data_IF_173402868221
#
_entry.id   IF_173402868221
#
_cell.length_a   1.000
_cell.length_b   1.000
_cell.length_c   1.000
_cell.angle_alpha   90.00
_cell.angle_beta   90.00
_cell.angle_gamma   90.00
#
_symmetry.space_group_name_H-M   'P 1'
#
loop_
_entity.id
_entity.type
_entity.pdbx_description
1 polymer ?
2 non-polymer ?
3 non-polymer ?
4 non-polymer ?
5 water ?
#
# COMPACT_ATOMS: atom_id res chain seq x y z
N UNK A 18 20.87 23.50 9.11
CA UNK A 18 20.92 24.97 9.11
C UNK A 18 19.91 25.54 10.14
N UNK A 19 18.68 25.01 10.20
CA UNK A 19 17.81 25.30 11.33
C UNK A 19 17.85 24.15 12.33
N UNK A 20 17.33 24.41 13.54
CA UNK A 20 17.30 23.41 14.60
C UNK A 20 15.92 23.33 15.25
N UNK A 21 15.32 22.14 15.25
CA UNK A 21 14.06 21.91 15.94
C UNK A 21 14.36 21.44 17.37
N UNK A 22 14.00 22.28 18.36
CA UNK A 22 14.33 21.96 19.75
C UNK A 22 13.47 20.84 20.31
N UNK A 23 12.21 20.70 19.84
CA UNK A 23 11.33 19.64 20.35
C UNK A 23 11.80 18.25 19.93
N UNK A 24 12.26 18.10 18.67
CA UNK A 24 12.83 16.85 18.19
C UNK A 24 14.36 16.83 18.32
N UNK A 25 14.96 17.95 18.73
CA UNK A 25 16.39 18.06 18.97
C UNK A 25 17.20 17.67 17.74
N UNK A 26 16.78 18.18 16.58
CA UNK A 26 17.39 17.73 15.33
C UNK A 26 17.53 18.89 14.36
N UNK A 27 18.67 18.93 13.68
CA UNK A 27 18.93 19.92 12.65
C UNK A 27 18.18 19.54 11.38
N UNK A 28 17.72 20.57 10.65
CA UNK A 28 16.92 20.37 9.45
C UNK A 28 17.03 21.61 8.56
N UNK A 29 16.78 21.42 7.26
CA UNK A 29 16.61 22.51 6.32
C UNK A 29 15.11 22.73 6.09
N UNK A 30 14.63 23.93 6.42
CA UNK A 30 13.20 24.23 6.38
C UNK A 30 12.65 24.10 4.96
N UNK A 31 11.45 23.59 4.87
CA UNK A 31 10.75 23.40 3.62
C UNK A 31 9.57 24.36 3.58
N UNK A 32 8.93 24.55 2.43
CA UNK A 32 7.83 25.52 2.36
C UNK A 32 6.59 25.13 3.16
N UNK A 33 6.34 23.84 3.36
CA UNK A 33 5.14 23.43 4.04
C UNK A 33 3.93 23.41 3.12
N UNK A 34 2.80 22.96 3.66
CA UNK A 34 1.63 22.74 2.83
C UNK A 34 1.20 23.99 2.07
N UNK A 35 0.72 23.77 0.87
CA UNK A 35 0.30 24.86 0.01
C UNK A 35 -0.89 25.59 0.60
N UNK A 36 -0.92 26.91 0.37
CA UNK A 36 -2.11 27.68 0.74
C UNK A 36 -3.28 27.38 -0.19
N UNK A 37 -3.00 27.14 -1.47
CA UNK A 37 -4.02 26.72 -2.44
C UNK A 37 -4.31 25.25 -2.22
N UNK A 38 -5.55 24.93 -1.84
CA UNK A 38 -5.92 23.58 -1.47
C UNK A 38 -6.75 22.93 -2.56
N UNK A 39 -6.74 21.60 -2.59
CA UNK A 39 -7.67 20.86 -3.44
C UNK A 39 -9.11 21.27 -3.15
N UNK A 40 -9.96 21.17 -4.17
CA UNK A 40 -11.39 21.32 -3.96
C UNK A 40 -11.90 20.23 -3.02
N UNK A 41 -13.00 20.54 -2.34
CA UNK A 41 -13.52 19.62 -1.33
C UNK A 41 -13.84 18.26 -1.96
N UNK A 42 -14.38 18.28 -3.17
CA UNK A 42 -14.70 17.05 -3.88
C UNK A 42 -13.47 16.15 -3.95
N UNK A 43 -12.31 16.73 -4.25
CA UNK A 43 -11.08 15.94 -4.29
C UNK A 43 -10.57 15.59 -2.89
N UNK A 44 -10.67 16.52 -1.94
CA UNK A 44 -10.28 16.21 -0.58
C UNK A 44 -10.93 14.91 -0.10
N UNK A 45 -12.19 14.71 -0.48
CA UNK A 45 -13.00 13.57 -0.05
C UNK A 45 -12.71 12.28 -0.81
N UNK A 46 -11.73 12.30 -1.71
CA UNK A 46 -11.23 11.12 -2.38
C UNK A 46 -9.79 10.78 -1.99
N UNK A 47 -9.11 11.60 -1.18
CA UNK A 47 -7.74 11.27 -0.73
C UNK A 47 -7.78 10.00 0.12
N UNK A 48 -7.05 8.99 -0.29
CA UNK A 48 -7.03 7.76 0.49
C UNK A 48 -8.16 6.79 0.15
N UNK A 49 -8.99 7.09 -0.83
CA UNK A 49 -10.05 6.15 -1.18
C UNK A 49 -9.48 4.99 -2.01
N UNK A 50 -10.15 3.84 -1.94
CA UNK A 50 -9.78 2.69 -2.76
C UNK A 50 -10.81 2.61 -3.87
N UNK A 51 -10.50 3.22 -5.02
CA UNK A 51 -11.50 3.36 -6.09
C UNK A 51 -11.38 2.23 -7.09
N UNK A 52 -11.84 1.05 -6.68
CA UNK A 52 -11.75 -0.12 -7.53
C UNK A 52 -12.48 0.12 -8.86
N UNK A 53 -11.98 -0.45 -9.96
CA UNK A 53 -12.67 -0.26 -11.24
C UNK A 53 -14.01 -0.96 -11.32
N UNK A 54 -14.18 -2.09 -10.63
CA UNK A 54 -15.42 -2.86 -10.68
C UNK A 54 -16.43 -2.40 -9.65
N UNK A 55 -16.11 -1.36 -8.89
CA UNK A 55 -16.97 -0.91 -7.81
C UNK A 55 -16.35 0.26 -7.06
N UNK A 56 -16.67 1.48 -7.47
CA UNK A 56 -16.26 2.70 -6.80
C UNK A 56 -17.36 3.24 -5.89
N UNK A 57 -18.33 2.40 -5.50
CA UNK A 57 -19.49 2.90 -4.78
C UNK A 57 -19.19 3.19 -3.31
N UNK A 58 -18.25 2.46 -2.69
CA UNK A 58 -17.92 2.75 -1.29
C UNK A 58 -17.41 4.20 -1.15
N UNK A 59 -16.72 4.71 -2.16
CA UNK A 59 -16.10 6.02 -2.11
C UNK A 59 -17.10 7.16 -2.28
N UNK A 60 -18.39 6.85 -2.42
CA UNK A 60 -19.42 7.86 -2.52
C UNK A 60 -20.21 8.05 -1.24
N UNK A 61 -20.01 7.19 -0.25
CA UNK A 61 -20.77 7.31 0.98
C UNK A 61 -20.27 8.48 1.81
N UNK A 62 -21.13 9.01 2.70
CA UNK A 62 -20.65 10.08 3.59
C UNK A 62 -19.59 9.60 4.57
N UNK A 63 -19.65 8.32 4.98
CA UNK A 63 -18.65 7.82 5.91
C UNK A 63 -17.27 7.81 5.25
N UNK A 64 -17.23 7.35 4.01
CA UNK A 64 -15.96 7.30 3.29
C UNK A 64 -15.47 8.70 2.98
N UNK A 65 -16.36 9.60 2.63
CA UNK A 65 -15.94 10.95 2.31
C UNK A 65 -15.36 11.62 3.55
N UNK A 66 -15.95 11.35 4.72
CA UNK A 66 -15.38 11.90 5.94
C UNK A 66 -14.01 11.30 6.27
N UNK A 67 -13.87 9.98 6.07
CA UNK A 67 -12.57 9.31 6.25
C UNK A 67 -11.52 9.96 5.39
N UNK A 68 -11.84 10.19 4.12
CA UNK A 68 -10.88 10.73 3.18
C UNK A 68 -10.50 12.16 3.50
N UNK A 69 -11.49 12.99 3.86
CA UNK A 69 -11.14 14.39 4.14
C UNK A 69 -10.33 14.51 5.42
N UNK A 70 -10.58 13.63 6.39
CA UNK A 70 -9.74 13.57 7.56
C UNK A 70 -8.31 13.19 7.18
N UNK A 71 -8.16 12.20 6.30
CA UNK A 71 -6.82 11.86 5.85
C UNK A 71 -6.13 13.06 5.24
N UNK A 72 -6.85 13.79 4.40
CA UNK A 72 -6.28 14.95 3.75
C UNK A 72 -5.80 15.97 4.75
N UNK A 73 -6.63 16.30 5.75
CA UNK A 73 -6.25 17.29 6.76
C UNK A 73 -5.04 16.80 7.59
N UNK A 74 -5.01 15.52 7.93
CA UNK A 74 -3.91 15.01 8.73
C UNK A 74 -2.62 14.90 7.90
N UNK A 75 -2.75 14.58 6.61
CA UNK A 75 -1.59 14.61 5.71
C UNK A 75 -0.99 16.00 5.68
N UNK A 76 -1.84 17.03 5.57
CA UNK A 76 -1.31 18.40 5.58
C UNK A 76 -0.65 18.75 6.90
N UNK A 77 -1.24 18.32 8.01
CA UNK A 77 -0.61 18.59 9.31
C UNK A 77 0.77 17.91 9.43
N UNK A 78 0.86 16.69 8.95
CA UNK A 78 2.14 15.98 8.96
C UNK A 78 3.13 16.66 8.03
N UNK A 79 2.68 17.13 6.85
CA UNK A 79 3.57 17.90 6.01
C UNK A 79 4.12 19.13 6.70
N UNK A 80 3.29 19.79 7.50
CA UNK A 80 3.78 20.95 8.24
C UNK A 80 4.85 20.54 9.27
N UNK A 81 4.61 19.45 10.00
CA UNK A 81 5.62 18.95 10.93
C UNK A 81 6.92 18.62 10.17
N UNK A 82 6.82 17.92 9.06
CA UNK A 82 8.03 17.59 8.30
C UNK A 82 8.77 18.87 7.90
N UNK A 83 8.04 19.87 7.39
CA UNK A 83 8.66 21.11 6.94
C UNK A 83 9.36 21.85 8.06
N UNK A 84 8.96 21.62 9.31
CA UNK A 84 9.58 22.29 10.45
C UNK A 84 10.57 21.42 11.21
N UNK A 85 10.90 20.23 10.71
CA UNK A 85 11.87 19.38 11.37
C UNK A 85 11.30 18.60 12.53
N UNK A 86 9.97 18.50 12.60
CA UNK A 86 9.31 17.84 13.71
C UNK A 86 9.20 16.36 13.56
N UNK A 87 9.15 15.86 12.33
CA UNK A 87 9.19 14.43 12.02
C UNK A 87 10.55 14.20 11.41
N UNK A 88 11.35 13.33 11.99
CA UNK A 88 12.73 13.21 11.58
C UNK A 88 13.09 11.87 10.97
N UNK A 89 12.15 10.93 10.86
CA UNK A 89 12.45 9.68 10.16
C UNK A 89 11.18 9.13 9.52
N UNK A 90 11.35 8.21 8.57
CA UNK A 90 10.17 7.59 7.97
C UNK A 90 9.38 6.79 9.00
N UNK A 91 10.07 6.13 9.93
CA UNK A 91 9.38 5.34 10.96
C UNK A 91 8.47 6.20 11.82
N UNK A 92 8.89 7.44 12.12
CA UNK A 92 8.03 8.36 12.86
C UNK A 92 6.84 8.83 12.02
N UNK A 93 7.05 9.10 10.72
CA UNK A 93 5.95 9.46 9.85
C UNK A 93 4.94 8.33 9.74
N UNK A 94 5.43 7.08 9.60
CA UNK A 94 4.54 5.92 9.59
C UNK A 94 3.76 5.83 10.89
N UNK A 95 4.41 6.16 12.01
CA UNK A 95 3.69 6.19 13.29
C UNK A 95 2.55 7.19 13.30
N UNK A 96 2.78 8.38 12.73
CA UNK A 96 1.72 9.37 12.62
C UNK A 96 0.56 8.85 11.79
N UNK A 97 0.87 8.26 10.62
CA UNK A 97 -0.13 7.64 9.76
C UNK A 97 -0.92 6.57 10.49
N UNK A 98 -0.21 5.71 11.23
CA UNK A 98 -0.84 4.62 11.98
C UNK A 98 -1.78 5.15 13.05
N UNK A 99 -1.34 6.11 13.88
CA UNK A 99 -2.25 6.66 14.88
C UNK A 99 -3.45 7.38 14.25
N UNK A 100 -3.26 8.04 13.12
CA UNK A 100 -4.40 8.58 12.39
C UNK A 100 -5.37 7.47 11.96
N UNK A 101 -4.84 6.40 11.35
CA UNK A 101 -5.69 5.31 10.88
C UNK A 101 -6.43 4.65 12.03
N UNK A 102 -5.76 4.45 13.14
CA UNK A 102 -6.39 3.83 14.29
C UNK A 102 -7.56 4.66 14.77
N UNK A 103 -7.48 5.98 14.62
CA UNK A 103 -8.53 6.82 15.18
C UNK A 103 -9.83 6.64 14.43
N UNK A 104 -9.80 6.06 13.25
CA UNK A 104 -10.98 5.88 12.42
C UNK A 104 -11.64 4.54 12.64
N UNK A 105 -11.10 3.69 13.49
CA UNK A 105 -11.72 2.39 13.73
C UNK A 105 -12.87 2.55 14.72
N UNK A 106 -13.85 1.66 14.58
CA UNK A 106 -15.03 1.72 15.44
C UNK A 106 -14.68 1.21 16.81
N UNK A 107 -15.39 1.72 17.80
CA UNK A 107 -15.26 1.19 19.15
C UNK A 107 -15.46 -0.32 19.13
N UNK A 108 -14.58 -1.04 19.83
CA UNK A 108 -14.62 -2.49 19.87
C UNK A 108 -13.91 -3.22 18.75
N UNK A 109 -13.42 -2.53 17.71
CA UNK A 109 -12.89 -3.21 16.53
C UNK A 109 -11.91 -4.33 16.93
N UNK A 110 -12.21 -5.58 16.58
CA UNK A 110 -11.25 -6.65 16.93
C UNK A 110 -9.95 -6.57 16.15
N UNK A 111 -9.95 -5.92 15.00
CA UNK A 111 -8.73 -5.74 14.22
C UNK A 111 -7.86 -4.60 14.74
N UNK A 112 -8.19 -3.95 15.85
CA UNK A 112 -7.40 -2.81 16.33
C UNK A 112 -5.93 -3.20 16.47
N UNK A 113 -5.65 -4.36 17.04
CA UNK A 113 -4.26 -4.76 17.25
C UNK A 113 -3.53 -4.95 15.92
N UNK A 114 -4.19 -5.49 14.92
CA UNK A 114 -3.57 -5.65 13.61
C UNK A 114 -3.23 -4.31 12.97
N UNK A 115 -4.15 -3.34 13.02
CA UNK A 115 -3.86 -2.00 12.53
C UNK A 115 -2.73 -1.35 13.32
N UNK A 116 -2.48 -1.80 14.53
CA UNK A 116 -1.48 -1.17 15.38
C UNK A 116 -0.16 -1.89 15.36
N UNK A 117 -0.04 -3.00 14.63
CA UNK A 117 1.10 -3.88 14.83
C UNK A 117 1.87 -4.21 13.57
N UNK A 118 3.20 -4.26 13.71
CA UNK A 118 4.07 -4.67 12.63
C UNK A 118 3.99 -6.17 12.45
N UNK A 119 4.07 -6.62 11.20
CA UNK A 119 4.08 -8.07 10.96
C UNK A 119 5.37 -8.69 11.46
N UNK A 120 5.29 -9.94 11.88
CA UNK A 120 6.45 -10.67 12.36
C UNK A 120 6.71 -11.90 11.49
N UNK A 121 7.95 -12.40 11.63
CA UNK A 121 8.51 -13.42 10.74
C UNK A 121 7.82 -14.76 10.94
N UNK A 122 7.44 -15.07 12.17
CA UNK A 122 6.76 -16.35 12.33
C UNK A 122 5.37 -16.36 11.75
N UNK A 123 5.04 -15.38 10.90
CA UNK A 123 3.76 -15.30 10.23
C UNK A 123 3.94 -15.15 8.74
N UNK A 124 3.13 -15.84 7.96
CA UNK A 124 2.95 -15.54 6.54
C UNK A 124 1.74 -14.60 6.41
N UNK A 125 1.74 -13.77 5.37
CA UNK A 125 0.63 -12.85 5.14
C UNK A 125 0.12 -13.02 3.72
N UNK A 126 -1.19 -13.19 3.60
CA UNK A 126 -1.86 -13.57 2.37
C UNK A 126 -3.09 -12.70 2.21
N UNK A 127 -3.31 -12.19 1.01
CA UNK A 127 -4.57 -11.56 0.65
C UNK A 127 -5.27 -12.46 -0.38
N UNK A 128 -6.32 -13.19 -0.02
CA UNK A 128 -7.10 -13.88 -1.06
C UNK A 128 -7.70 -12.89 -2.04
N UNK A 129 -7.65 -13.24 -3.33
CA UNK A 129 -8.17 -12.33 -4.35
C UNK A 129 -9.67 -12.59 -4.57
N UNK A 130 -10.43 -12.35 -3.52
CA UNK A 130 -11.88 -12.37 -3.50
C UNK A 130 -12.33 -10.91 -3.44
N UNK A 131 -13.63 -10.67 -3.39
CA UNK A 131 -14.14 -9.32 -3.28
C UNK A 131 -13.48 -8.59 -2.10
N UNK A 132 -13.10 -7.32 -2.24
CA UNK A 132 -13.21 -6.39 -3.37
C UNK A 132 -12.05 -6.39 -4.36
N UNK A 133 -11.26 -7.46 -4.42
CA UNK A 133 -10.02 -7.49 -5.20
C UNK A 133 -10.14 -8.18 -6.55
N UNK A 134 -11.34 -8.44 -7.04
CA UNK A 134 -11.47 -9.28 -8.23
C UNK A 134 -10.95 -8.63 -9.50
N UNK A 135 -10.98 -7.30 -9.59
CA UNK A 135 -10.34 -6.68 -10.75
C UNK A 135 -8.85 -7.05 -10.85
N UNK A 136 -8.24 -7.53 -9.77
CA UNK A 136 -6.83 -7.88 -9.85
C UNK A 136 -6.60 -9.15 -10.66
N UNK A 137 -7.60 -10.04 -10.73
CA UNK A 137 -7.38 -11.32 -11.42
C UNK A 137 -6.98 -11.12 -12.88
N UNK A 138 -7.72 -10.28 -13.60
CA UNK A 138 -7.31 -9.96 -14.97
C UNK A 138 -5.94 -9.32 -15.01
N UNK A 139 -5.65 -8.38 -14.09
CA UNK A 139 -4.36 -7.70 -14.15
C UNK A 139 -3.21 -8.70 -14.04
N UNK A 140 -3.42 -9.80 -13.33
CA UNK A 140 -2.34 -10.77 -13.23
C UNK A 140 -2.29 -11.61 -14.50
N UNK A 141 -3.46 -12.03 -14.99
CA UNK A 141 -3.50 -12.95 -16.13
C UNK A 141 -2.94 -12.28 -17.37
N UNK A 142 -3.27 -11.00 -17.59
CA UNK A 142 -2.79 -10.21 -18.72
C UNK A 142 -1.50 -9.46 -18.44
N UNK A 143 -0.77 -9.80 -17.37
CA UNK A 143 0.45 -9.08 -17.03
C UNK A 143 1.61 -9.41 -17.97
N UNK A 144 2.26 -8.37 -18.48
CA UNK A 144 3.47 -8.56 -19.28
C UNK A 144 4.48 -9.52 -18.66
N UNK A 145 4.61 -9.46 -17.34
CA UNK A 145 5.61 -10.24 -16.63
C UNK A 145 5.00 -11.47 -15.97
N UNK A 146 3.75 -11.77 -16.24
CA UNK A 146 3.19 -12.99 -15.70
C UNK A 146 3.80 -14.21 -16.38
N UNK A 147 4.14 -15.21 -15.56
CA UNK A 147 4.68 -16.48 -16.03
C UNK A 147 3.66 -17.60 -15.74
N UNK A 148 3.62 -18.60 -16.60
CA UNK A 148 2.80 -19.78 -16.31
C UNK A 148 3.56 -20.70 -15.37
N UNK A 149 2.92 -21.11 -14.29
CA UNK A 149 3.55 -22.03 -13.36
C UNK A 149 2.50 -23.05 -12.92
N UNK A 150 2.95 -24.08 -12.23
CA UNK A 150 2.08 -25.07 -11.62
C UNK A 150 2.32 -25.02 -10.13
N UNK A 151 1.26 -24.93 -9.35
CA UNK A 151 1.42 -24.94 -7.90
C UNK A 151 0.72 -26.17 -7.32
N UNK A 152 1.39 -26.75 -6.35
CA UNK A 152 0.95 -27.94 -5.63
C UNK A 152 0.37 -27.50 -4.30
N UNK A 153 -0.65 -28.21 -3.86
CA UNK A 153 -1.67 -27.67 -2.97
C UNK A 153 -2.33 -28.86 -2.30
N UNK A 154 -2.29 -28.91 -0.98
CA UNK A 154 -2.76 -30.12 -0.30
C UNK A 154 -4.26 -30.33 -0.40
N UNK A 155 -5.01 -29.33 -0.88
CA UNK A 155 -6.46 -29.45 -1.00
C UNK A 155 -6.95 -29.50 -2.44
N UNK A 156 -6.27 -28.79 -3.34
CA UNK A 156 -6.69 -28.74 -4.73
C UNK A 156 -5.84 -29.60 -5.64
N UNK A 157 -4.72 -30.11 -5.16
CA UNK A 157 -3.76 -30.77 -6.03
C UNK A 157 -3.00 -29.77 -6.89
N UNK A 158 -2.66 -30.19 -8.10
CA UNK A 158 -1.91 -29.36 -9.01
C UNK A 158 -2.83 -28.38 -9.72
N UNK A 159 -2.38 -27.13 -9.84
CA UNK A 159 -3.15 -26.09 -10.51
C UNK A 159 -2.24 -25.29 -11.43
N UNK A 160 -2.75 -25.04 -12.65
CA UNK A 160 -2.18 -24.03 -13.51
C UNK A 160 -2.45 -22.66 -12.92
N UNK A 161 -1.40 -21.85 -12.78
CA UNK A 161 -1.52 -20.50 -12.24
C UNK A 161 -0.72 -19.55 -13.13
N UNK A 162 -1.26 -18.36 -13.35
CA UNK A 162 -0.47 -17.23 -13.78
C UNK A 162 0.12 -16.59 -12.53
N UNK A 163 1.43 -16.34 -12.56
CA UNK A 163 2.17 -15.82 -11.42
C UNK A 163 2.92 -14.58 -11.82
N UNK A 164 2.68 -13.49 -11.09
CA UNK A 164 3.54 -12.31 -11.12
C UNK A 164 4.39 -12.27 -9.86
N UNK A 165 5.72 -12.29 -10.04
CA UNK A 165 6.67 -12.24 -8.95
C UNK A 165 7.25 -10.84 -8.92
N UNK A 166 6.76 -10.02 -7.99
CA UNK A 166 7.32 -8.71 -7.78
C UNK A 166 8.67 -8.85 -7.09
N UNK A 167 9.67 -8.11 -7.59
CA UNK A 167 10.98 -8.09 -6.99
C UNK A 167 11.45 -6.65 -6.79
N UNK A 168 12.49 -6.52 -5.95
CA UNK A 168 13.07 -5.24 -5.57
C UNK A 168 14.59 -5.33 -5.57
N UNK A 169 15.25 -4.27 -5.98
CA UNK A 169 16.70 -4.12 -5.89
C UNK A 169 17.04 -3.38 -4.59
N UNK A 170 17.86 -3.98 -3.73
CA UNK A 170 18.31 -3.32 -2.51
C UNK A 170 19.77 -3.66 -2.28
N UNK A 171 20.64 -2.67 -2.54
CA UNK A 171 22.09 -2.75 -2.38
C UNK A 171 22.71 -3.87 -3.21
N UNK A 172 22.08 -4.19 -4.33
CA UNK A 172 22.56 -5.27 -5.17
C UNK A 172 21.95 -6.62 -4.86
N UNK A 173 21.25 -6.76 -3.75
CA UNK A 173 20.42 -7.92 -3.49
C UNK A 173 19.09 -7.74 -4.19
N UNK A 174 18.64 -8.73 -4.94
CA UNK A 174 17.33 -8.69 -5.58
C UNK A 174 16.43 -9.59 -4.76
N UNK A 175 15.45 -8.99 -4.11
CA UNK A 175 14.63 -9.75 -3.18
C UNK A 175 13.21 -9.90 -3.71
N UNK A 176 12.54 -11.00 -3.37
CA UNK A 176 11.12 -11.14 -3.70
C UNK A 176 10.27 -10.30 -2.74
N UNK A 177 9.35 -9.53 -3.31
CA UNK A 177 8.34 -8.83 -2.54
C UNK A 177 7.03 -9.64 -2.67
N UNK A 178 6.03 -9.11 -3.36
CA UNK A 178 4.75 -9.82 -3.43
C UNK A 178 4.68 -10.74 -4.62
N UNK A 179 4.01 -11.88 -4.42
CA UNK A 179 3.75 -12.88 -5.45
C UNK A 179 2.25 -13.06 -5.63
N UNK A 180 1.76 -12.72 -6.83
CA UNK A 180 0.37 -12.88 -7.20
C UNK A 180 0.22 -14.21 -7.94
N UNK A 181 -0.76 -15.01 -7.51
CA UNK A 181 -1.14 -16.28 -8.11
C UNK A 181 -2.62 -16.21 -8.48
N UNK A 182 -2.92 -16.52 -9.75
CA UNK A 182 -4.30 -16.63 -10.22
C UNK A 182 -4.42 -17.97 -10.90
N UNK A 183 -5.33 -18.81 -10.43
CA UNK A 183 -5.52 -20.15 -11.00
C UNK A 183 -6.47 -20.07 -12.18
N UNK A 184 -6.10 -20.69 -13.28
CA UNK A 184 -6.80 -20.50 -14.53
C UNK A 184 -7.74 -21.65 -14.92
N UNK A 185 -7.71 -22.79 -14.22
CA UNK A 185 -8.60 -23.93 -14.49
C UNK A 185 -9.96 -23.71 -13.84
N UNK A 186 -10.76 -22.84 -14.47
CA UNK A 186 -11.98 -22.31 -13.84
C UNK A 186 -12.97 -23.41 -13.50
N UNK A 187 -13.26 -24.29 -14.47
CA UNK A 187 -14.30 -25.30 -14.22
C UNK A 187 -13.80 -26.33 -13.21
N UNK A 188 -12.53 -26.76 -13.33
CA UNK A 188 -11.98 -27.70 -12.36
C UNK A 188 -12.05 -27.11 -10.95
N UNK A 189 -11.81 -25.81 -10.82
CA UNK A 189 -11.87 -25.18 -9.51
C UNK A 189 -13.28 -25.15 -8.96
N UNK A 190 -14.25 -24.72 -9.78
CA UNK A 190 -15.63 -24.78 -9.33
C UNK A 190 -15.94 -26.17 -8.76
N UNK A 191 -15.52 -27.20 -9.49
CA UNK A 191 -15.78 -28.59 -9.10
C UNK A 191 -15.13 -28.95 -7.77
N UNK A 192 -13.84 -28.66 -7.67
CA UNK A 192 -13.06 -29.08 -6.50
C UNK A 192 -13.47 -28.31 -5.26
N UNK A 193 -13.92 -27.06 -5.42
CA UNK A 193 -14.39 -26.32 -4.25
C UNK A 193 -15.73 -26.89 -3.77
N UNK A 194 -16.59 -27.34 -4.70
CA UNK A 194 -17.83 -27.98 -4.24
C UNK A 194 -17.52 -29.21 -3.40
N UNK A 195 -16.55 -30.02 -3.86
CA UNK A 195 -16.11 -31.16 -3.06
C UNK A 195 -15.62 -30.71 -1.70
N UNK A 196 -14.77 -29.67 -1.66
CA UNK A 196 -14.19 -29.23 -0.40
C UNK A 196 -15.24 -28.71 0.56
N UNK A 197 -16.19 -27.93 0.04
CA UNK A 197 -17.25 -27.38 0.87
C UNK A 197 -18.10 -28.47 1.48
N UNK A 198 -18.46 -29.47 0.67
CA UNK A 198 -19.26 -30.57 1.20
C UNK A 198 -18.49 -31.32 2.29
N UNK A 199 -17.20 -31.52 2.08
CA UNK A 199 -16.46 -32.33 3.04
C UNK A 199 -16.17 -31.57 4.33
N UNK A 200 -16.03 -30.23 4.27
CA UNK A 200 -15.55 -29.46 5.42
C UNK A 200 -16.50 -28.40 5.98
N UNK A 201 -17.53 -28.03 5.27
CA UNK A 201 -18.33 -26.89 5.72
C UNK A 201 -17.83 -25.58 5.14
N UNK A 202 -18.76 -24.63 4.97
CA UNK A 202 -18.45 -23.38 4.28
C UNK A 202 -17.48 -22.52 5.10
N UNK A 203 -17.75 -22.35 6.40
CA UNK A 203 -16.90 -21.51 7.23
C UNK A 203 -15.51 -22.12 7.43
N UNK A 204 -15.41 -23.44 7.69
CA UNK A 204 -14.10 -24.04 7.88
C UNK A 204 -13.25 -23.94 6.61
N UNK A 205 -13.87 -24.22 5.46
CA UNK A 205 -13.09 -24.10 4.23
C UNK A 205 -12.65 -22.65 4.06
N UNK A 206 -13.56 -21.69 4.29
CA UNK A 206 -13.21 -20.28 4.19
C UNK A 206 -11.99 -19.98 5.06
N UNK A 207 -11.92 -20.64 6.21
CA UNK A 207 -10.76 -20.47 7.10
C UNK A 207 -9.49 -20.99 6.45
N UNK A 208 -9.55 -22.18 5.85
CA UNK A 208 -8.36 -22.70 5.18
C UNK A 208 -7.92 -21.78 4.04
N UNK A 209 -8.90 -21.23 3.32
CA UNK A 209 -8.61 -20.43 2.15
C UNK A 209 -8.13 -19.04 2.51
N UNK A 210 -8.28 -18.62 3.76
CA UNK A 210 -7.61 -17.41 4.19
C UNK A 210 -6.12 -17.50 3.88
N UNK A 211 -5.55 -18.69 3.92
CA UNK A 211 -4.15 -18.86 3.60
C UNK A 211 -3.90 -19.49 2.25
N UNK A 212 -4.79 -20.36 1.78
CA UNK A 212 -4.48 -21.13 0.60
C UNK A 212 -5.47 -20.93 -0.53
N UNK A 213 -6.13 -19.82 -0.58
CA UNK A 213 -7.02 -19.59 -1.70
C UNK A 213 -6.22 -19.71 -2.99
N UNK A 214 -6.71 -20.43 -4.00
CA UNK A 214 -5.91 -20.54 -5.25
C UNK A 214 -5.64 -19.17 -5.91
N UNK A 215 -6.53 -18.20 -5.78
CA UNK A 215 -6.25 -16.85 -6.24
C UNK A 215 -5.83 -16.01 -5.03
N UNK A 216 -4.57 -15.56 -5.01
CA UNK A 216 -4.09 -14.85 -3.82
C UNK A 216 -2.83 -14.06 -4.08
N UNK A 217 -2.55 -13.12 -3.17
CA UNK A 217 -1.26 -12.47 -3.06
C UNK A 217 -0.55 -13.03 -1.83
N UNK A 218 0.62 -13.63 -2.03
CA UNK A 218 1.54 -13.97 -0.95
C UNK A 218 2.46 -12.79 -0.72
N UNK A 219 2.36 -12.20 0.46
CA UNK A 219 2.97 -10.90 0.68
C UNK A 219 4.43 -11.03 1.07
N UNK A 220 5.17 -9.94 0.83
CA UNK A 220 6.58 -9.80 1.23
C UNK A 220 6.87 -10.51 2.54
N UNK A 221 7.88 -11.35 2.56
CA UNK A 221 8.25 -12.03 3.79
C UNK A 221 8.63 -11.02 4.84
N UNK A 222 8.09 -11.17 6.05
CA UNK A 222 8.36 -10.22 7.11
C UNK A 222 9.82 -10.17 7.50
N UNK A 223 10.61 -11.20 7.14
CA UNK A 223 12.02 -11.17 7.45
C UNK A 223 12.76 -10.05 6.73
N UNK A 224 12.22 -9.57 5.61
CA UNK A 224 12.81 -8.46 4.89
C UNK A 224 12.50 -7.11 5.50
N UNK A 225 11.58 -7.05 6.49
CA UNK A 225 11.14 -5.74 6.92
C UNK A 225 12.24 -4.90 7.53
N UNK A 226 13.16 -5.45 8.33
CA UNK A 226 14.23 -4.56 8.89
C UNK A 226 15.02 -3.82 7.80
N UNK A 227 15.49 -4.53 6.75
CA UNK A 227 16.27 -3.81 5.75
C UNK A 227 15.38 -2.88 4.93
N UNK A 228 14.10 -3.23 4.70
CA UNK A 228 13.23 -2.31 3.97
C UNK A 228 12.90 -1.09 4.79
N UNK A 229 12.72 -1.27 6.12
CA UNK A 229 12.47 -0.10 6.96
C UNK A 229 13.66 0.82 6.92
N UNK A 230 14.87 0.24 6.89
CA UNK A 230 16.05 1.10 6.88
C UNK A 230 16.15 1.85 5.57
N UNK A 231 15.81 1.17 4.47
CA UNK A 231 15.81 1.81 3.16
C UNK A 231 14.79 2.93 3.11
N UNK A 232 13.60 2.72 3.72
CA UNK A 232 12.60 3.80 3.72
C UNK A 232 13.12 5.01 4.49
N UNK A 233 13.83 4.77 5.59
CA UNK A 233 14.43 5.90 6.28
C UNK A 233 15.43 6.63 5.36
N UNK A 234 16.24 5.87 4.61
CA UNK A 234 17.19 6.52 3.69
C UNK A 234 16.46 7.35 2.65
N UNK A 235 15.35 6.81 2.10
CA UNK A 235 14.62 7.54 1.07
C UNK A 235 14.03 8.81 1.66
N UNK A 236 13.52 8.72 2.89
CA UNK A 236 12.93 9.90 3.53
C UNK A 236 13.98 10.99 3.72
N UNK A 237 15.18 10.59 4.18
CA UNK A 237 16.24 11.59 4.37
C UNK A 237 16.55 12.28 3.06
N UNK A 238 16.54 11.54 1.94
CA UNK A 238 16.77 12.21 0.66
C UNK A 238 15.61 13.15 0.36
N UNK A 239 14.40 12.69 0.69
CA UNK A 239 13.18 13.35 0.25
C UNK A 239 12.90 14.64 0.99
N UNK A 240 13.52 14.86 2.15
CA UNK A 240 13.29 16.13 2.80
C UNK A 240 14.39 17.12 2.42
N UNK A 241 15.19 16.81 1.42
CA UNK A 241 16.22 17.75 0.98
C UNK A 241 15.55 19.04 0.51
N UNK A 242 16.19 20.17 0.80
CA UNK A 242 15.62 21.45 0.35
C UNK A 242 15.97 21.84 -1.08
N UNK A 243 16.88 21.12 -1.75
CA UNK A 243 17.38 21.52 -3.06
C UNK A 243 17.08 20.50 -4.15
N UNK A 244 15.92 19.88 -4.08
CA UNK A 244 15.53 18.89 -5.07
C UNK A 244 14.83 19.57 -6.24
N UNK A 245 15.02 19.02 -7.42
CA UNK A 245 14.14 19.44 -8.50
C UNK A 245 12.77 18.80 -8.31
N UNK A 246 11.80 19.29 -9.10
CA UNK A 246 10.45 18.76 -9.04
C UNK A 246 10.41 17.30 -9.51
N UNK A 247 11.18 16.98 -10.56
CA UNK A 247 11.23 15.60 -11.03
C UNK A 247 11.90 14.69 -10.02
N UNK A 248 13.00 15.16 -9.43
CA UNK A 248 13.64 14.38 -8.37
C UNK A 248 12.66 14.13 -7.23
N UNK A 249 11.94 15.16 -6.80
CA UNK A 249 11.03 15.04 -5.67
C UNK A 249 9.91 14.05 -5.96
N UNK A 250 9.25 14.18 -7.12
CA UNK A 250 8.19 13.25 -7.46
C UNK A 250 8.71 11.83 -7.57
N UNK A 251 9.92 11.65 -8.10
CA UNK A 251 10.55 10.34 -8.11
C UNK A 251 10.77 9.77 -6.70
N UNK A 252 11.23 10.59 -5.76
CA UNK A 252 11.44 10.09 -4.40
C UNK A 252 10.13 9.76 -3.69
N UNK A 253 9.09 10.58 -3.91
CA UNK A 253 7.77 10.29 -3.36
C UNK A 253 7.25 8.98 -3.90
N UNK A 254 7.37 8.78 -5.22
CA UNK A 254 6.86 7.54 -5.80
C UNK A 254 7.61 6.32 -5.28
N UNK A 255 8.94 6.42 -5.13
CA UNK A 255 9.71 5.32 -4.57
C UNK A 255 9.33 5.01 -3.13
N UNK A 256 9.16 6.04 -2.30
CA UNK A 256 8.72 5.83 -0.93
C UNK A 256 7.36 5.16 -0.86
N UNK A 257 6.43 5.60 -1.69
CA UNK A 257 5.13 4.95 -1.77
C UNK A 257 5.27 3.49 -2.19
N UNK A 258 6.04 3.23 -3.24
CA UNK A 258 6.22 1.86 -3.74
C UNK A 258 6.79 0.94 -2.69
N UNK A 259 7.87 1.36 -2.03
CA UNK A 259 8.48 0.50 -1.02
C UNK A 259 7.55 0.26 0.15
N UNK A 260 6.93 1.32 0.67
CA UNK A 260 6.08 1.18 1.85
C UNK A 260 4.84 0.34 1.55
N UNK A 261 4.15 0.59 0.41
CA UNK A 261 3.00 -0.23 0.03
C UNK A 261 3.39 -1.68 -0.27
N UNK A 262 4.49 -1.89 -1.01
CA UNK A 262 4.84 -3.24 -1.37
C UNK A 262 5.40 -4.03 -0.19
N UNK A 263 6.06 -3.36 0.75
CA UNK A 263 6.55 -4.06 1.93
C UNK A 263 5.39 -4.56 2.76
N UNK A 264 4.33 -3.78 2.83
CA UNK A 264 3.17 -4.04 3.66
C UNK A 264 3.63 -4.32 5.07
N UNK A 265 4.15 -3.33 5.77
CA UNK A 265 4.84 -3.65 7.03
C UNK A 265 3.92 -4.09 8.13
N UNK A 266 2.63 -3.73 8.08
CA UNK A 266 1.75 -3.93 9.24
C UNK A 266 0.72 -4.98 8.94
N UNK A 267 0.14 -5.53 10.00
CA UNK A 267 -0.84 -6.61 9.83
C UNK A 267 -2.10 -6.08 9.17
N UNK A 268 -2.41 -4.79 9.35
CA UNK A 268 -3.52 -4.20 8.61
C UNK A 268 -3.23 -2.72 8.40
N UNK A 269 -3.85 -2.15 7.36
CA UNK A 269 -3.82 -0.70 7.14
C UNK A 269 -2.63 -0.17 6.38
N UNK A 270 -1.75 -1.04 5.87
CA UNK A 270 -0.53 -0.56 5.26
C UNK A 270 -0.79 0.32 4.05
N UNK A 271 -1.78 0.00 3.24
CA UNK A 271 -2.03 0.81 2.05
C UNK A 271 -2.39 2.24 2.41
N UNK A 272 -3.21 2.41 3.45
CA UNK A 272 -3.57 3.76 3.89
C UNK A 272 -2.37 4.48 4.47
N UNK A 273 -1.57 3.77 5.24
CA UNK A 273 -0.40 4.42 5.85
C UNK A 273 0.62 4.82 4.80
N UNK A 274 0.85 3.98 3.78
CA UNK A 274 1.81 4.33 2.72
C UNK A 274 1.35 5.55 1.93
N UNK A 275 0.07 5.59 1.56
CA UNK A 275 -0.43 6.77 0.84
C UNK A 275 -0.36 8.02 1.73
N UNK A 276 -0.81 7.91 3.00
CA UNK A 276 -0.63 9.02 3.94
C UNK A 276 0.81 9.54 3.89
N UNK A 277 1.79 8.64 4.09
CA UNK A 277 3.17 9.09 4.20
C UNK A 277 3.69 9.73 2.91
N UNK A 278 3.37 9.14 1.76
CA UNK A 278 3.86 9.70 0.50
C UNK A 278 3.27 11.10 0.27
N UNK A 279 1.98 11.27 0.58
CA UNK A 279 1.34 12.57 0.38
C UNK A 279 1.83 13.60 1.40
N UNK A 280 2.17 13.16 2.61
CA UNK A 280 2.70 14.10 3.60
C UNK A 280 4.06 14.63 3.17
N UNK A 281 4.93 13.76 2.64
CA UNK A 281 6.21 14.21 2.11
C UNK A 281 5.99 15.25 1.02
N UNK A 282 5.05 14.99 0.11
CA UNK A 282 4.77 15.96 -0.95
C UNK A 282 4.26 17.28 -0.38
N UNK A 283 3.35 17.22 0.60
CA UNK A 283 2.77 18.41 1.18
C UNK A 283 3.83 19.22 1.92
N UNK A 284 4.83 18.56 2.49
CA UNK A 284 5.90 19.29 3.17
C UNK A 284 6.62 20.24 2.23
N UNK A 285 6.66 19.91 0.94
CA UNK A 285 7.28 20.71 -0.10
C UNK A 285 6.31 21.65 -0.80
N UNK A 286 5.09 21.75 -0.32
CA UNK A 286 4.13 22.67 -0.92
C UNK A 286 3.43 22.12 -2.13
N UNK A 287 3.51 20.81 -2.32
CA UNK A 287 2.85 20.11 -3.40
C UNK A 287 1.54 19.53 -2.86
N UNK A 288 0.44 19.86 -3.52
CA UNK A 288 -0.88 19.34 -3.17
C UNK A 288 -1.22 18.32 -4.24
N UNK A 289 -0.89 17.06 -4.01
CA UNK A 289 -1.17 16.03 -4.99
C UNK A 289 -2.66 15.72 -5.06
N UNK A 290 -3.21 15.50 -6.26
CA UNK A 290 -4.63 15.18 -6.39
C UNK A 290 -4.90 13.72 -6.05
N UNK A 291 -6.17 13.35 -6.00
CA UNK A 291 -6.52 11.95 -5.74
C UNK A 291 -5.96 11.05 -6.84
N UNK A 292 -5.81 9.78 -6.50
CA UNK A 292 -5.60 8.76 -7.53
C UNK A 292 -6.84 8.66 -8.40
N UNK A 293 -6.62 8.43 -9.68
CA UNK A 293 -7.72 8.32 -10.63
C UNK A 293 -8.65 7.16 -10.25
N UNK A 294 -9.93 7.33 -10.57
CA UNK A 294 -10.88 6.26 -10.40
C UNK A 294 -10.38 5.03 -11.16
N UNK A 295 -10.38 3.89 -10.49
CA UNK A 295 -9.86 2.67 -11.07
C UNK A 295 -8.42 2.36 -10.70
N UNK A 296 -7.69 3.31 -10.10
CA UNK A 296 -6.29 3.12 -9.74
C UNK A 296 -6.20 3.04 -8.23
N UNK A 297 -5.98 1.85 -7.72
CA UNK A 297 -5.85 1.60 -6.28
C UNK A 297 -4.35 1.50 -6.04
N UNK A 298 -3.80 2.48 -5.30
CA UNK A 298 -2.38 2.77 -5.40
C UNK A 298 -1.53 1.62 -4.87
N UNK A 299 -1.91 0.99 -3.76
CA UNK A 299 -1.07 -0.09 -3.24
C UNK A 299 -1.04 -1.25 -4.19
N UNK A 300 -2.16 -1.48 -4.89
CA UNK A 300 -2.22 -2.59 -5.83
C UNK A 300 -1.41 -2.28 -7.06
N UNK A 301 -1.48 -1.03 -7.55
CA UNK A 301 -0.65 -0.66 -8.68
C UNK A 301 0.82 -0.80 -8.32
N UNK A 302 1.18 -0.46 -7.08
CA UNK A 302 2.57 -0.61 -6.65
C UNK A 302 2.96 -2.07 -6.69
N UNK A 303 2.18 -2.91 -6.03
CA UNK A 303 2.51 -4.33 -5.91
C UNK A 303 2.57 -5.01 -7.27
N UNK A 304 1.83 -4.50 -8.26
CA UNK A 304 1.84 -5.06 -9.61
C UNK A 304 2.96 -4.50 -10.52
N UNK A 305 3.88 -3.70 -10.01
CA UNK A 305 4.95 -3.13 -10.80
C UNK A 305 6.32 -3.29 -10.16
N UNK A 306 7.32 -3.23 -11.02
CA UNK A 306 8.65 -2.94 -10.57
C UNK A 306 8.76 -1.48 -10.16
N UNK A 307 9.80 -1.20 -9.39
CA UNK A 307 9.97 0.11 -8.78
C UNK A 307 10.15 1.20 -9.83
N UNK A 308 11.01 0.96 -10.82
CA UNK A 308 11.28 2.00 -11.82
C UNK A 308 10.05 2.23 -12.70
N UNK A 309 9.35 1.16 -13.06
CA UNK A 309 8.06 1.25 -13.78
C UNK A 309 7.06 2.07 -13.00
N UNK A 310 6.96 1.84 -11.68
CA UNK A 310 6.01 2.61 -10.88
C UNK A 310 6.39 4.08 -10.83
N UNK A 311 7.68 4.39 -10.65
CA UNK A 311 8.12 5.79 -10.65
C UNK A 311 7.76 6.47 -11.96
N UNK A 312 7.98 5.78 -13.09
CA UNK A 312 7.73 6.40 -14.39
C UNK A 312 6.23 6.59 -14.67
N UNK A 313 5.34 5.76 -14.09
CA UNK A 313 3.91 5.97 -14.28
C UNK A 313 3.18 6.70 -13.15
N UNK A 314 3.88 7.07 -12.07
CA UNK A 314 3.17 7.59 -10.88
C UNK A 314 2.29 8.78 -11.23
N UNK A 315 2.84 9.78 -11.91
CA UNK A 315 2.05 10.97 -12.27
C UNK A 315 0.77 10.59 -13.01
N UNK A 316 0.86 9.64 -13.93
CA UNK A 316 -0.32 9.26 -14.68
C UNK A 316 -1.34 8.51 -13.83
N UNK A 317 -0.92 7.95 -12.69
CA UNK A 317 -1.94 7.35 -11.81
C UNK A 317 -2.78 8.39 -11.08
N UNK A 318 -2.26 9.61 -10.98
CA UNK A 318 -2.91 10.69 -10.24
C UNK A 318 -3.86 11.43 -11.17
N UNK A 319 -4.95 11.94 -10.60
CA UNK A 319 -6.01 12.60 -11.36
C UNK A 319 -5.65 14.01 -11.81
N UNK A 320 -4.43 14.22 -12.29
CA UNK A 320 -4.03 15.33 -13.17
C UNK A 320 -2.63 15.82 -12.84
X LIG B 1 -10.09 2.90 3.05
X LIG B 1 -11.18 3.62 2.62
X LIG B 1 -12.18 3.78 3.55
X LIG B 1 -12.18 3.29 4.85
X LIG B 1 -11.02 2.56 5.22
X LIG B 1 -10.02 2.38 4.33
X LIG B 1 -11.27 4.07 1.48
X LIG B 1 -13.18 3.50 5.57
X LIG B 1 -9.00 2.73 2.10
X LIG B 1 -7.60 2.96 2.72
X LIG B 1 -7.19 4.33 2.77
X LIG B 1 -6.75 2.09 1.79
X LIG B 1 -7.65 0.87 1.56
X LIG B 1 -9.02 1.38 1.64
X LIG B 1 -6.41 2.78 0.56
X LIG B 1 -7.52 -0.28 2.54
X LIG B 1 -6.23 -0.92 2.48
X LIG B 1 -5.31 -1.00 3.78
X LIG B 1 -4.16 -1.89 3.44
X LIG B 1 -5.04 0.41 4.32
X LIG B 1 -6.24 -1.69 4.86
X LIG B 1 -6.49 -3.23 5.09
X LIG B 1 -7.86 -3.25 5.79
X LIG B 1 -6.54 -3.80 3.64
X LIG B 1 -5.43 -3.85 5.91
X LIG B 1 -12.87 4.21 3.30
X LIG B 1 -10.94 2.21 6.08
X LIG B 1 -9.28 1.89 4.58
X LIG B 1 -9.10 3.32 1.34
X LIG B 1 -7.59 2.62 3.62
X LIG B 1 -6.73 4.51 2.08
X LIG B 1 -5.93 1.80 2.22
X LIG B 1 -7.47 0.55 0.67
X LIG B 1 -7.02 2.69 -0.01
X LIG B 1 -7.65 0.07 3.44
X LIG B 1 -8.20 -0.93 2.34
X LIG C 1 -3.42 -4.74 1.94
X LIG C 1 -2.76 -4.62 3.37
X LIG C 1 -3.74 -6.19 1.54
X LIG C 1 -2.20 -4.43 1.01
X LIG C 1 -4.74 -3.76 1.81
X LIG C 1 -3.60 -5.02 4.47
X LIG C 1 -4.75 -6.76 2.33
X LIG C 1 -2.22 -3.15 0.44
X LIG C 1 -2.48 -3.58 3.53
X LIG C 1 -1.87 -5.23 3.39
X LIG C 1 -4.04 -6.23 0.50
X LIG C 1 -2.83 -6.80 1.65
X LIG C 1 -2.18 -5.17 0.21
X LIG C 1 -1.28 -4.54 1.59
X LIG C 1 -5.30 -3.55 2.63
X LIG C 1 -4.62 -2.81 1.48
X LIG C 1 -5.50 -4.02 1.20
X LIG C 1 -3.08 -4.99 5.30
X LIG C 1 -4.95 -7.67 2.02
X LIG C 1 -1.47 -3.05 -0.18
X LIG D 1 -4.71 -9.50 4.59
X LIG D 1 -5.30 -8.31 4.07
X LIG D 1 -3.20 -9.28 4.61
X LIG D 1 -2.61 -10.16 5.57
X LIG D 1 -5.07 -9.70 5.61
X LIG D 1 -4.96 -10.36 3.98
X LIG D 1 -6.26 -8.39 4.10
X LIG D 1 -2.79 -9.47 3.62
X LIG D 1 -2.97 -8.24 4.87
X LIG D 1 -1.66 -10.02 5.58
X LIG E 1 -6.83 -1.39 -1.46
X LIG E 1 -5.97 -0.26 -1.19
X LIG E 1 -6.61 -2.53 -0.46
X LIG E 1 -5.41 -3.21 -0.83
X LIG E 1 -7.87 -1.07 -1.41
X LIG E 1 -6.63 -1.76 -2.46
X LIG E 1 -6.22 0.47 -1.77
X LIG E 1 -6.52 -2.13 0.55
X LIG E 1 -7.45 -3.22 -0.48
X LIG E 1 -5.40 -4.08 -0.43
#
# INVERSE_FOLDING_TARGET
AHMGCVSSKSTTVLSPQTSFNEASRTSFRALPGPSQRQLEVYDQCLIGAARWPDDSSKSNTPENRAYCQSMYNSIRSAGDEISRGGITSFEELWGRATEWRLSKLQRGEPLYSAFASERTSDTDAVTPLVKPYKSVLARVVDHEDAHDEIMQDNLFGDLNVKVYRQTAYLHGNVIPLNTFRVATDTEYLRDRVAHLRTELGAKALKQHLQRYNPDRIDHTNASYLPIIKDHLNDLYRQAISSDLSQAELISLIARTHWWAASAMPDQAGSAAKAEFAARAIASAHGIELPPFRNGNVSDIEAMLSGEEEFVEKYRSLLDSDCF
UDP N1 C2 N3 C4 C5 C6 O2 O4 C1' C2' O2' C3' C4' O4' O3' C5' O5' PA O1A O2A O3A PB O1B O2B O3B HN3 H5 H6 H1' H2' HO2' H3' H4' HO3' H5'1 H5'2
TRS C C1 C2 C3 N O1 O2 O3 H11 H12 H21 H22 H31 H32 HN1 HN2 HN3 HO1 HO2 HO3
EDO C1 O1 C2 O2 H11 H12 HO1 H21 H22 HO2
EDO C1 O1 C2 O2 H11 H12 HO1 H21 H22 HO2
#
